data_IF_407640244172
#
_entry.id   IF_407640244172
#
_cell.length_a   1.000
_cell.length_b   1.000
_cell.length_c   1.000
_cell.angle_alpha   90.00
_cell.angle_beta   90.00
_cell.angle_gamma   90.00
#
_symmetry.space_group_name_H-M   'P 1'
#
loop_
_entity.id
_entity.type
_entity.pdbx_description
1 polymer ?
#
# COMPACT_ATOMS: atom_id res chain seq x y z
N UNK A 1 -39.78 21.59 25.62
CA UNK A 1 -38.90 23.25 25.03
C UNK A 1 -37.46 22.57 24.28
N UNK A 2 -37.62 22.94 23.08
CA UNK A 2 -36.36 21.74 22.17
C UNK A 2 -34.71 22.49 21.76
N UNK A 3 -33.97 22.17 22.97
CA UNK A 3 -33.06 23.01 22.53
C UNK A 3 -32.06 22.97 21.65
N UNK A 4 -32.34 23.95 20.97
CA UNK A 4 -31.92 24.29 19.18
C UNK A 4 -30.51 24.48 19.52
N UNK A 5 -29.80 25.09 20.40
CA UNK A 5 -28.58 25.52 20.87
C UNK A 5 -27.38 23.73 21.31
N UNK A 6 -28.18 22.58 21.70
CA UNK A 6 -27.89 21.20 21.54
C UNK A 6 -27.96 20.85 20.54
N UNK A 7 -28.72 21.24 19.25
CA UNK A 7 -28.67 20.13 17.87
C UNK A 7 -27.79 20.70 17.12
N UNK A 8 -28.03 22.48 17.47
CA UNK A 8 -26.57 23.25 16.73
C UNK A 8 -25.30 22.43 17.21
N UNK A 9 -25.12 22.29 18.56
CA UNK A 9 -23.57 21.35 18.79
C UNK A 9 -23.38 20.35 18.10
N UNK A 10 -24.69 19.26 18.25
CA UNK A 10 -24.37 17.67 17.87
C UNK A 10 -23.83 18.36 16.38
N UNK A 11 -24.77 19.10 15.53
CA UNK A 11 -24.37 19.04 14.03
C UNK A 11 -22.88 19.21 13.42
N UNK A 12 -22.38 20.30 14.51
CA UNK A 12 -20.69 20.66 14.51
C UNK A 12 -20.22 19.60 14.73
N UNK A 13 -20.58 18.89 15.76
CA UNK A 13 -19.74 17.38 16.17
C UNK A 13 -19.58 16.65 15.34
N UNK A 14 -20.83 16.44 14.75
CA UNK A 14 -20.71 15.12 13.58
C UNK A 14 -20.11 15.59 12.44
N UNK A 15 -19.99 16.98 12.16
CA UNK A 15 -19.08 17.36 10.50
C UNK A 15 -17.75 17.54 10.53
N UNK A 16 -17.09 17.46 11.63
CA UNK A 16 -16.23 17.50 12.80
C UNK A 16 -15.46 16.22 12.16
N UNK A 17 -16.09 15.14 13.31
CA UNK A 17 -15.81 14.01 13.27
C UNK A 17 -15.62 13.26 11.88
N UNK A 18 -16.54 13.70 10.90
CA UNK A 18 -16.89 13.15 9.40
C UNK A 18 -15.19 13.74 8.99
N UNK A 19 -14.95 14.87 8.80
CA UNK A 19 -14.01 15.35 8.70
C UNK A 19 -12.49 14.79 9.28
N UNK A 20 -12.51 14.94 10.12
CA UNK A 20 -11.22 14.14 10.82
C UNK A 20 -11.29 12.72 10.36
N UNK A 21 -12.72 11.40 9.98
CA UNK A 21 -12.42 10.48 9.61
C UNK A 21 -12.22 10.17 8.03
N UNK A 22 -12.58 11.36 7.20
CA UNK A 22 -11.96 12.09 5.70
C UNK A 22 -10.88 11.92 5.94
N UNK A 23 -9.89 12.83 6.45
CA UNK A 23 -8.30 12.56 6.51
C UNK A 23 -7.56 11.56 6.67
N UNK A 24 -8.16 10.93 7.59
CA UNK A 24 -7.61 9.67 8.03
C UNK A 24 -7.51 8.31 6.99
N UNK A 25 -8.95 8.46 6.46
CA UNK A 25 -9.04 7.83 4.95
C UNK A 25 -8.30 8.17 4.22
N UNK A 26 -7.89 9.19 3.57
CA UNK A 26 -6.77 10.12 2.84
C UNK A 26 -5.87 9.55 2.73
N UNK A 27 -5.04 9.39 3.93
CA UNK A 27 -3.83 9.06 4.03
C UNK A 27 -3.77 7.51 4.16
N UNK A 28 -4.45 6.46 4.72
CA UNK A 28 -4.31 4.71 4.29
C UNK A 28 -4.88 4.74 2.89
N UNK A 29 -5.82 5.46 2.46
CA UNK A 29 -5.96 4.93 0.62
C UNK A 29 -4.20 5.69 -0.31
N UNK A 30 -3.70 6.64 -0.05
CA UNK A 30 -1.86 7.51 -0.44
C UNK A 30 -1.42 5.88 0.52
N UNK A 31 -1.28 5.54 1.32
CA UNK A 31 -0.07 4.44 1.30
C UNK A 31 -0.66 3.22 0.53
N UNK A 32 -1.69 2.29 0.63
CA UNK A 32 -2.33 1.60 0.25
C UNK A 32 -1.71 1.67 -1.47
N UNK A 33 -2.30 3.06 -1.89
CA UNK A 33 -1.78 3.48 -3.39
C UNK A 33 -0.16 3.31 -3.33
N UNK A 34 0.57 3.78 -2.29
CA UNK A 34 2.07 3.38 -2.65
C UNK A 34 2.64 2.23 -2.28
N UNK A 35 1.58 1.19 -2.02
CA UNK A 35 2.08 -0.55 -2.08
C UNK A 35 2.62 -0.69 -3.47
N UNK A 36 3.68 0.00 -3.87
CA UNK A 36 4.59 0.11 -5.01
C UNK A 36 5.05 -1.37 -5.05
N UNK A 37 4.97 -1.95 -6.16
CA UNK A 37 5.91 -3.22 -6.47
C UNK A 37 6.91 -3.26 -6.13
N UNK A 38 7.26 -3.75 -4.93
CA UNK A 38 8.93 -3.81 -4.34
C UNK A 38 9.66 -5.07 -4.98
N UNK A 39 10.61 -4.88 -5.77
CA UNK A 39 11.48 -6.08 -5.95
C UNK A 39 11.63 -7.07 -4.63
N UNK A 40 11.86 -8.23 -4.82
CA UNK A 40 11.90 -9.63 -3.76
C UNK A 40 13.29 -9.46 -3.77
N UNK A 41 14.30 -9.02 -4.94
CA UNK A 41 15.83 -8.87 -4.28
C UNK A 41 16.01 -7.80 -3.78
N UNK A 42 15.77 -6.91 -4.41
CA UNK A 42 16.82 -5.37 -4.44
C UNK A 42 15.76 -4.29 -3.15
N UNK A 43 14.66 -4.65 -2.72
CA UNK A 43 13.75 -4.00 -2.14
C UNK A 43 13.41 -2.94 -2.76
N UNK A 44 14.21 -2.40 -4.13
CA UNK A 44 13.38 -1.01 -4.80
C UNK A 44 12.28 -1.02 -4.95
N UNK A 45 12.06 0.40 -5.17
CA UNK A 45 10.42 0.70 -5.56
C UNK A 45 10.42 0.07 -7.26
N UNK A 46 9.31 -0.94 -7.98
CA UNK A 46 9.72 -0.88 -9.29
C UNK A 46 8.31 -0.10 -9.76
N UNK A 47 8.88 0.79 -10.61
CA UNK A 47 8.51 1.93 -11.35
C UNK A 47 7.53 1.57 -12.71
N UNK A 48 8.71 0.80 -13.63
CA UNK A 48 8.73 0.91 -15.30
C UNK A 48 9.10 -0.92 -15.24
N UNK A 49 8.13 -1.14 -16.16
CA UNK A 49 8.22 -2.75 -16.68
C UNK A 49 9.04 -4.21 -15.61
N UNK A 50 8.29 -4.13 -14.93
CA UNK A 50 8.61 -5.14 -13.45
C UNK A 50 8.11 -6.57 -14.47
N UNK A 51 9.45 -7.31 -14.18
CA UNK A 51 10.02 -8.50 -14.46
C UNK A 51 8.86 -9.31 -13.43
N UNK A 52 8.31 -9.77 -13.98
CA UNK A 52 7.08 -10.83 -13.01
C UNK A 52 7.83 -12.53 -13.43
N UNK A 53 8.33 -13.17 -12.72
CA UNK A 53 8.47 -14.78 -12.87
C UNK A 53 8.05 -15.39 -11.40
N UNK A 54 7.39 -16.23 -11.70
CA UNK A 54 6.94 -17.44 -10.80
C UNK A 54 7.80 -18.29 -10.36
N UNK A 55 8.52 -18.17 -8.92
CA UNK A 55 9.43 -19.13 -8.25
C UNK A 55 8.49 -19.60 -6.94
N UNK A 56 9.11 -21.05 -6.68
CA UNK A 56 8.35 -21.44 -5.80
C UNK A 56 7.12 -21.58 -5.36
N UNK A 57 6.51 -21.37 -6.77
CA UNK A 57 4.30 -21.14 -6.50
C UNK A 57 4.18 -19.73 -6.21
N UNK A 58 5.19 -18.63 -6.18
CA UNK A 58 4.63 -17.51 -5.55
C UNK A 58 5.08 -16.91 -7.19
N UNK A 59 4.51 -15.73 -7.25
CA UNK A 59 4.50 -14.74 -8.18
C UNK A 59 5.56 -13.36 -7.52
N UNK A 60 6.58 -13.30 -7.66
CA UNK A 60 7.30 -12.66 -7.26
C UNK A 60 7.79 -11.82 -8.51
N UNK A 61 7.89 -10.12 -7.80
CA UNK A 61 7.65 -9.07 -8.95
C UNK A 61 9.34 -8.09 -8.93
N UNK A 62 9.81 -8.21 -9.45
CA UNK A 62 11.69 -7.89 -9.51
C UNK A 62 11.68 -6.20 -10.62
N UNK A 63 13.02 -5.79 -10.01
CA UNK A 63 13.02 -3.92 -10.66
C UNK A 63 13.94 -4.35 -11.85
N UNK A 64 14.72 -5.37 -11.88
CA UNK A 64 15.52 -5.64 -13.47
C UNK A 64 15.28 -7.20 -13.56
N UNK A 65 15.88 -7.48 -14.95
CA UNK A 65 16.34 -8.68 -15.14
C UNK A 65 17.35 -9.30 -14.34
N UNK A 66 18.24 -8.65 -13.99
CA UNK A 66 19.32 -9.15 -13.18
C UNK A 66 19.11 -9.48 -11.91
N UNK A 67 17.76 -8.59 -11.17
CA UNK A 67 17.14 -9.32 -9.95
C UNK A 67 16.71 -10.10 -9.99
N UNK A 68 15.36 -10.64 -11.07
CA UNK A 68 14.86 -11.61 -11.13
C UNK A 68 16.09 -13.00 -11.22
N UNK A 69 17.09 -12.91 -12.55
CA UNK A 69 18.34 -13.58 -12.48
C UNK A 69 19.13 -14.15 -11.02
N UNK A 70 19.26 -13.29 -10.10
CA UNK A 70 19.84 -13.60 -9.13
C UNK A 70 19.26 -14.39 -8.17
N UNK A 71 17.59 -13.45 -7.77
CA UNK A 71 17.06 -14.47 -7.04
C UNK A 71 16.88 -15.98 -7.86
N UNK A 72 16.93 -16.21 -8.88
CA UNK A 72 16.93 -17.52 -9.09
C UNK A 72 18.13 -18.16 -8.46
N UNK A 73 18.96 -17.91 -8.96
CA UNK A 73 20.44 -18.85 -8.54
C UNK A 73 20.89 -18.73 -6.73
N UNK A 74 20.24 -17.40 -5.99
CA UNK A 74 20.12 -17.48 -4.77
C UNK A 74 19.37 -18.61 -4.14
N UNK A 75 17.98 -19.13 -4.74
CA UNK A 75 17.09 -19.84 -4.36
C UNK A 75 17.48 -21.24 -4.93
N UNK A 76 17.98 -21.67 -5.77
CA UNK A 76 18.84 -22.87 -5.95
C UNK A 76 19.70 -23.37 -5.51
N UNK A 77 20.23 -22.65 -4.59
CA UNK A 77 21.45 -23.22 -3.74
C UNK A 77 20.77 -23.68 -2.86
N UNK A 78 19.99 -24.21 -2.10
CA UNK A 78 19.09 -25.19 -1.35
C UNK A 78 19.19 -26.91 -1.77
N UNK A 79 20.36 -27.39 -1.97
CA UNK A 79 20.09 -28.72 -1.90
C UNK A 79 21.30 -28.97 -0.77
#
# INVERSE_FOLDING_TARGET
MIDIVGIIKTMCAMVLLGLIAYTQGRRISARIRKKTMRCATCGRTVFERPVKKEIDGKELVFCCEHCAMNYSLVHNKKT
#
